data_IF_031022431910
#
_entry.id   IF_031022431910
#
_cell.length_a   1.000
_cell.length_b   1.000
_cell.length_c   1.000
_cell.angle_alpha   90.00
_cell.angle_beta   90.00
_cell.angle_gamma   90.00
#
_symmetry.space_group_name_H-M   'P 1'
#
loop_
_entity.id
_entity.type
_entity.pdbx_description
1 polymer ?
#
# COMPACT_ATOMS: atom_id res chain seq x y z
N UNK A 1 -1.42 -5.58 26.85
CA UNK A 1 -1.33 -6.29 25.35
C UNK A 1 -0.74 -5.71 24.50
N UNK A 2 0.13 -6.71 24.26
CA UNK A 2 1.42 -5.88 23.00
C UNK A 2 0.81 -5.98 21.61
N UNK A 3 0.23 -4.81 21.64
CA UNK A 3 0.07 -4.69 19.95
C UNK A 3 1.47 -4.30 18.97
N UNK A 4 1.50 -5.43 18.10
CA UNK A 4 2.84 -5.15 17.28
C UNK A 4 2.21 -4.67 15.98
N UNK A 5 3.06 -3.73 15.51
CA UNK A 5 2.84 -3.01 14.46
C UNK A 5 3.98 -3.71 13.29
N UNK A 6 3.35 -3.89 12.10
CA UNK A 6 4.50 -4.62 10.90
C UNK A 6 3.69 -3.49 9.96
N UNK A 7 4.94 -3.34 8.83
CA UNK A 7 5.19 -2.72 7.82
C UNK A 7 5.41 -3.68 6.51
N UNK A 8 4.93 -3.63 5.75
CA UNK A 8 5.01 -4.25 3.95
C UNK A 8 5.11 -2.92 2.88
N UNK A 9 6.05 -2.81 1.59
CA UNK A 9 5.92 -2.45 0.26
C UNK A 9 5.23 -3.42 -0.49
N UNK A 10 4.77 -2.32 -1.77
CA UNK A 10 4.62 -3.69 -2.82
C UNK A 10 5.86 -2.88 -3.44
N UNK A 11 6.37 -3.67 -4.44
CA UNK A 11 7.44 -4.03 -5.01
C UNK A 11 7.42 -3.30 -6.51
N UNK A 12 5.63 -3.20 -7.03
CA UNK A 12 5.48 -3.21 -8.16
C UNK A 12 4.48 -2.24 -8.69
N UNK A 13 4.46 -1.03 -7.29
CA UNK A 13 3.44 -0.11 -7.82
C UNK A 13 3.39 0.75 -9.09
N UNK A 14 3.98 1.07 -9.60
CA UNK A 14 4.66 1.31 -11.46
C UNK A 14 4.02 0.64 -12.24
N UNK A 15 4.16 -0.45 -12.41
CA UNK A 15 3.56 -1.71 -13.34
C UNK A 15 2.32 -1.76 -13.19
N UNK A 16 1.41 -2.04 -11.90
CA UNK A 16 0.42 -2.25 -11.42
C UNK A 16 -0.40 -0.54 -12.03
N UNK A 17 0.24 0.72 -12.06
CA UNK A 17 -0.23 2.03 -12.72
C UNK A 17 -0.55 1.70 -13.93
N UNK A 18 0.05 1.36 -14.72
CA UNK A 18 0.58 1.05 -15.97
C UNK A 18 -0.43 0.48 -16.93
N UNK A 19 -1.16 -0.94 -16.19
CA UNK A 19 -2.08 -1.39 -16.50
C UNK A 19 -3.10 -0.66 -16.58
N UNK A 20 -3.59 -0.03 -15.31
CA UNK A 20 -4.58 1.05 -15.23
C UNK A 20 -4.98 2.48 -16.51
N UNK A 21 -3.91 2.80 -16.67
CA UNK A 21 -4.08 4.11 -17.64
C UNK A 21 -2.67 3.74 -18.58
N UNK A 22 -2.81 4.06 -19.69
CA UNK A 22 -1.94 4.63 -20.85
C UNK A 22 -1.68 6.08 -20.30
N UNK A 23 -0.41 6.26 -20.22
CA UNK A 23 0.18 7.47 -20.17
C UNK A 23 0.90 8.10 -21.56
N UNK A 24 -0.18 9.05 -22.17
CA UNK A 24 0.55 9.80 -23.71
C UNK A 24 0.99 11.23 -23.04
N UNK A 25 2.14 11.57 -23.59
CA UNK A 25 2.54 13.32 -23.29
C UNK A 25 3.13 13.10 -24.68
N UNK A 26 2.98 15.12 -24.64
CA UNK A 26 2.94 15.68 -25.74
C UNK A 26 4.59 15.53 -25.90
N UNK A 27 5.05 15.52 -27.32
CA UNK A 27 6.19 15.29 -27.63
C UNK A 27 7.61 16.51 -27.23
N UNK A 28 8.35 16.17 -26.37
CA UNK A 28 9.15 17.07 -25.95
C UNK A 28 10.16 17.89 -26.97
N UNK A 29 10.49 19.09 -26.68
CA UNK A 29 10.89 20.08 -27.21
C UNK A 29 11.80 19.76 -28.35
N UNK A 30 12.81 18.96 -27.98
CA UNK A 30 14.05 18.13 -28.83
C UNK A 30 13.66 16.61 -29.17
N UNK A 31 12.38 16.43 -29.59
CA UNK A 31 12.29 14.84 -29.67
C UNK A 31 11.37 15.43 -30.59
N UNK A 32 10.44 16.13 -31.44
CA UNK A 32 9.43 16.78 -32.33
C UNK A 32 10.06 15.72 -33.65
N UNK A 33 8.35 15.25 -34.07
CA UNK A 33 8.28 14.82 -35.42
C UNK A 33 8.01 15.85 -36.50
N UNK A 34 8.71 15.63 -37.36
CA UNK A 34 8.14 17.05 -38.60
C UNK A 34 7.25 16.13 -39.82
N UNK A 35 6.93 15.15 -39.73
CA UNK A 35 5.88 14.28 -40.24
C UNK A 35 4.76 14.30 -39.45
N UNK A 36 4.64 13.87 -38.50
CA UNK A 36 3.75 14.19 -37.28
C UNK A 36 3.86 14.81 -36.49
N UNK A 37 2.97 16.23 -36.25
CA UNK A 37 3.09 17.26 -35.46
C UNK A 37 2.47 17.13 -34.27
N UNK A 38 1.27 16.42 -34.35
CA UNK A 38 0.16 16.22 -33.66
C UNK A 38 0.19 15.14 -32.97
N UNK A 39 1.24 14.15 -33.28
CA UNK A 39 1.43 13.00 -32.48
C UNK A 39 1.77 12.55 -30.63
N UNK A 40 1.14 12.24 -29.91
CA UNK A 40 2.04 12.03 -28.67
C UNK A 40 2.46 10.86 -28.35
N UNK A 41 3.06 10.33 -27.85
CA UNK A 41 4.09 9.73 -27.11
C UNK A 41 3.76 8.72 -25.90
N UNK A 42 3.55 7.40 -26.32
CA UNK A 42 3.03 6.57 -25.22
C UNK A 42 4.49 6.20 -24.15
N UNK A 43 4.19 6.80 -23.11
CA UNK A 43 5.35 6.21 -22.30
C UNK A 43 5.17 4.86 -21.59
N UNK A 44 6.09 3.93 -22.04
CA UNK A 44 6.77 2.31 -22.00
C UNK A 44 7.37 2.23 -20.97
N UNK A 45 7.71 3.58 -20.18
CA UNK A 45 8.89 3.29 -19.16
C UNK A 45 8.90 4.42 -18.27
N UNK A 46 7.89 4.40 -17.24
CA UNK A 46 7.76 5.52 -16.56
C UNK A 46 8.57 5.52 -15.54
N UNK A 47 9.05 7.46 -15.51
CA UNK A 47 10.06 7.80 -15.02
C UNK A 47 9.60 7.94 -13.81
N UNK A 48 10.38 7.90 -12.66
CA UNK A 48 10.02 8.78 -11.24
C UNK A 48 8.74 9.62 -11.06
N UNK A 49 8.05 9.54 -10.21
CA UNK A 49 7.08 10.28 -9.98
C UNK A 49 5.62 10.83 -10.71
N UNK A 50 5.21 9.88 -11.35
CA UNK A 50 3.72 9.64 -11.57
C UNK A 50 2.83 9.81 -10.21
N UNK A 51 2.14 10.69 -9.87
CA UNK A 51 1.13 10.70 -8.98
C UNK A 51 0.18 9.93 -9.14
N UNK A 52 -0.12 9.23 -10.37
CA UNK A 52 -1.26 8.04 -10.66
C UNK A 52 -1.05 6.86 -10.01
N UNK A 53 0.42 6.53 -9.84
CA UNK A 53 0.89 4.81 -9.57
C UNK A 53 0.73 4.97 -7.88
N UNK A 54 0.88 5.82 -7.09
CA UNK A 54 0.41 5.24 -5.82
C UNK A 54 -0.85 5.48 -5.78
N UNK A 55 -2.10 6.45 -6.41
CA UNK A 55 -2.99 6.60 -6.58
C UNK A 55 -4.08 5.50 -6.82
N UNK A 56 -3.50 4.82 -8.29
CA UNK A 56 -3.54 3.34 -8.28
C UNK A 56 -3.79 2.05 -7.54
N UNK A 57 -2.63 2.45 -7.39
CA UNK A 57 -2.00 1.47 -5.76
C UNK A 57 -3.29 1.64 -4.64
N UNK A 58 -3.60 2.92 -3.87
CA UNK A 58 -4.26 3.00 -3.09
C UNK A 58 -5.88 2.64 -3.71
N UNK A 59 -6.36 2.50 -4.91
CA UNK A 59 -7.88 2.16 -5.37
C UNK A 59 -8.18 0.51 -5.28
N UNK A 60 -6.71 -0.05 -6.19
CA UNK A 60 -6.92 -1.59 -5.99
C UNK A 60 -6.63 -1.87 -4.67
N UNK A 61 -6.05 -1.68 -3.85
CA UNK A 61 -5.57 -2.17 -2.38
C UNK A 61 -6.66 -2.21 -2.15
N UNK A 62 -7.38 -0.99 -1.69
CA UNK A 62 -8.58 -0.64 -1.10
C UNK A 62 -9.81 -1.50 -1.50
N UNK A 63 -9.85 -1.45 -2.94
CA UNK A 63 -10.75 -2.41 -3.31
C UNK A 63 -10.71 -3.74 -2.57
N UNK A 64 -9.65 -4.18 -3.40
CA UNK A 64 -9.59 -5.55 -2.18
C UNK A 64 -9.55 -5.90 -1.14
N UNK A 65 -9.28 -4.80 -0.09
CA UNK A 65 -9.74 -4.85 1.66
C UNK A 65 -11.09 -4.99 1.78
N UNK A 66 -11.91 -4.24 0.66
CA UNK A 66 -13.11 -3.96 0.85
C UNK A 66 -13.97 -5.14 0.63
N UNK A 67 -13.52 -5.83 -0.51
CA UNK A 67 -13.88 -7.33 -0.96
C UNK A 67 -13.43 -8.13 -0.13
N UNK A 68 -12.52 -8.15 0.64
CA UNK A 68 -11.98 -9.43 1.84
C UNK A 68 -12.59 -8.92 3.25
N UNK A 69 -14.16 -8.13 3.22
CA UNK A 69 -14.01 -7.72 4.66
C UNK A 69 -14.19 -6.68 5.50
N UNK A 70 -12.89 -5.97 4.76
CA UNK A 70 -12.50 -4.77 5.96
C UNK A 70 -13.76 -3.90 5.42
N UNK A 71 -13.56 -3.06 6.67
CA UNK A 71 -14.26 -1.66 6.88
C UNK A 71 -13.21 -0.18 6.67
N UNK A 72 -13.59 0.74 5.32
CA UNK A 72 -12.98 1.81 5.52
C UNK A 72 -12.98 2.37 7.15
N UNK A 73 -12.40 3.28 7.44
CA UNK A 73 -11.97 4.45 8.97
C UNK A 73 -13.21 5.46 8.36
N UNK A 74 -13.79 5.77 9.33
CA UNK A 74 -14.89 6.92 9.24
C UNK A 74 -14.00 8.20 8.98
N UNK A 75 -12.81 8.57 9.60
CA UNK A 75 -12.39 9.88 9.77
C UNK A 75 -11.32 10.23 8.64
N UNK A 76 -10.79 8.71 8.67
CA UNK A 76 -9.19 8.10 7.71
C UNK A 76 -9.83 7.24 6.41
N UNK A 77 -9.34 7.62 5.18
CA UNK A 77 -10.00 6.83 4.48
C UNK A 77 -8.88 6.26 3.95
N UNK A 78 -7.95 6.18 4.35
CA UNK A 78 -6.18 5.33 4.24
C UNK A 78 -6.51 3.86 5.62
N UNK A 79 -7.41 4.34 6.31
CA UNK A 79 -7.39 3.11 7.72
C UNK A 79 -8.46 2.62 7.10
N UNK A 80 -8.22 0.99 6.97
CA UNK A 80 -9.01 0.14 7.24
C UNK A 80 -9.10 -0.64 8.81
N UNK A 81 -10.40 -1.53 8.64
CA UNK A 81 -10.36 -2.49 10.09
C UNK A 81 -11.06 -3.56 9.72
N UNK A 82 -10.71 -4.22 10.04
CA UNK A 82 -11.40 -6.30 10.11
C UNK A 82 -12.09 -6.95 11.64
N UNK A 83 -12.96 -7.42 12.09
CA UNK A 83 -13.12 -7.64 13.37
C UNK A 83 -13.38 -9.23 13.32
N UNK A 84 -12.56 -9.78 13.67
CA UNK A 84 -13.06 -11.19 13.89
C UNK A 84 -13.05 -11.91 15.41
N UNK A 85 -14.14 -12.16 15.67
CA UNK A 85 -14.35 -12.42 16.90
C UNK A 85 -14.36 -11.89 17.39
N UNK A 86 -13.58 -11.62 19.27
CA UNK A 86 -12.83 -10.99 19.84
C UNK A 86 -11.48 -10.26 19.02
N UNK A 87 -11.15 -10.73 18.29
CA UNK A 87 -10.07 -9.89 17.58
C UNK A 87 -9.85 -8.56 16.26
N UNK A 88 -9.24 -7.84 16.51
CA UNK A 88 -9.83 -6.97 15.57
C UNK A 88 -8.20 -6.55 14.73
N UNK A 89 -8.19 -6.32 13.79
CA UNK A 89 -6.59 -6.04 12.75
C UNK A 89 -7.06 -4.67 12.10
N UNK A 90 -6.13 -3.66 12.72
CA UNK A 90 -6.02 -2.29 11.93
C UNK A 90 -4.96 -2.28 10.40
N UNK A 91 -4.75 -1.49 9.31
CA UNK A 91 -4.51 -1.72 8.03
C UNK A 91 -4.27 -0.20 7.54
N UNK A 92 -3.53 0.43 7.39
CA UNK A 92 -3.10 1.81 7.26
C UNK A 92 -2.28 1.69 5.74
N UNK A 93 -3.19 2.19 4.50
CA UNK A 93 -2.52 2.55 3.03
C UNK A 93 -1.63 3.38 3.13
N UNK A 94 -0.22 4.02 3.16
CA UNK A 94 0.14 5.34 2.62
C UNK A 94 1.11 5.15 2.08
N UNK A 95 0.39 5.49 0.09
CA UNK A 95 1.45 5.56 -0.86
C UNK A 95 2.25 4.16 -1.72
N UNK A 96 3.38 3.61 -0.96
CA UNK A 96 3.78 2.29 -1.41
C UNK A 96 3.73 1.53 -0.58
N UNK A 97 3.58 2.05 1.19
CA UNK A 97 3.47 0.99 2.32
C UNK A 97 2.40 0.89 2.73
N UNK A 98 2.18 0.11 3.26
CA UNK A 98 1.22 -0.83 4.07
C UNK A 98 1.77 -0.84 5.85
N UNK A 99 0.62 -0.48 6.70
CA UNK A 99 1.23 -0.48 7.94
C UNK A 99 0.03 -1.12 8.62
N UNK A 100 0.35 -2.18 9.42
CA UNK A 100 -0.96 -2.67 9.87
C UNK A 100 -0.61 -3.86 10.92
N UNK A 101 -1.38 -3.97 12.12
CA UNK A 101 -1.29 -4.65 13.58
C UNK A 101 -2.67 -5.01 13.86
N UNK A 102 -2.59 -6.66 14.74
CA UNK A 102 -3.77 -6.76 15.51
C UNK A 102 -3.94 -7.06 16.72
N UNK A 103 -4.85 -7.37 17.38
CA UNK A 103 -4.79 -7.87 18.59
C UNK A 103 -4.10 -9.27 18.64
N UNK A 104 -4.43 -10.09 17.62
CA UNK A 104 -3.84 -11.15 17.43
C UNK A 104 -2.66 -11.49 16.26
N UNK A 105 -1.52 -12.30 16.78
CA UNK A 105 -0.46 -12.73 15.97
C UNK A 105 -1.10 -13.22 14.19
N UNK A 106 -2.08 -14.03 14.87
CA UNK A 106 -2.60 -14.87 13.86
C UNK A 106 -3.04 -14.15 12.57
N UNK A 107 -4.09 -13.37 13.04
CA UNK A 107 -4.32 -12.27 11.37
C UNK A 107 -3.46 -11.74 11.40
N UNK A 108 -2.15 -10.90 11.99
CA UNK A 108 -1.20 -10.08 11.25
C UNK A 108 -0.31 -11.35 10.09
N UNK A 109 -0.56 -12.44 10.19
CA UNK A 109 0.42 -13.59 9.45
C UNK A 109 -1.09 -14.00 7.92
N UNK A 110 -2.05 -14.23 8.62
CA UNK A 110 -3.32 -14.17 6.98
C UNK A 110 -3.26 -13.26 6.50
N UNK A 111 -2.64 -12.33 7.00
CA UNK A 111 -3.04 -10.80 6.39
C UNK A 111 -1.93 -11.04 5.12
N UNK A 112 -1.01 -11.24 5.70
CA UNK A 112 0.54 -11.12 5.13
C UNK A 112 0.28 -12.25 4.06
N UNK A 113 0.11 -13.49 4.15
CA UNK A 113 -0.77 -14.24 2.96
C UNK A 113 -1.65 -13.74 2.22
N UNK A 114 -2.31 -13.12 2.99
CA UNK A 114 -3.62 -12.94 1.69
C UNK A 114 -2.99 -11.36 0.30
N UNK A 115 -2.16 -10.57 1.38
CA UNK A 115 -1.85 -9.89 0.65
C UNK A 115 -0.30 -10.16 -0.53
N UNK A 116 0.05 -10.80 -0.18
CA UNK A 116 1.03 -11.80 -0.98
C UNK A 116 0.40 -13.00 -1.84
N UNK A 117 -0.53 -13.25 -1.64
CA UNK A 117 -0.99 -14.39 -3.08
C UNK A 117 -2.26 -13.64 -3.58
N UNK A 118 -2.34 -12.18 -4.12
CA UNK A 118 -2.64 -10.99 -5.25
C UNK A 118 -1.76 -10.41 -5.30
N UNK A 119 -0.81 -9.56 -4.67
CA UNK A 119 0.04 -8.64 -4.90
C UNK A 119 1.46 -9.35 -4.79
N UNK A 120 2.94 -8.74 -5.70
CA UNK A 120 3.60 -8.58 -5.32
C UNK A 120 4.66 -7.53 -4.39
N UNK A 121 4.41 -8.40 -2.76
CA UNK A 121 4.83 -7.69 -1.25
C UNK A 121 5.90 -7.68 -1.20
N UNK A 122 6.68 -6.89 -0.69
CA UNK A 122 8.37 -7.14 0.12
C UNK A 122 8.33 -8.03 1.50
N UNK A 123 8.79 -8.36 2.02
CA UNK A 123 8.97 -9.06 4.13
C UNK A 123 8.64 -8.18 4.68
N UNK A 124 7.76 -8.97 5.39
CA UNK A 124 6.95 -8.20 6.54
C UNK A 124 7.96 -7.85 7.51
N UNK A 125 7.81 -6.59 7.84
CA UNK A 125 9.04 -5.98 9.13
C UNK A 125 8.29 -5.75 10.05
N UNK A 126 8.76 -5.55 11.28
CA UNK A 126 8.15 -5.10 12.67
C UNK A 126 8.37 -3.95 12.82
N UNK A 127 7.97 -2.93 12.93
CA UNK A 127 7.66 -1.41 13.52
C UNK A 127 8.20 -1.61 14.54
N UNK A 128 9.38 -1.02 14.73
CA UNK A 128 9.88 -0.81 16.49
C UNK A 128 9.58 0.99 16.32
N UNK A 129 9.44 1.87 15.41
CA UNK A 129 8.85 3.08 15.68
C UNK A 129 7.70 3.51 14.65
N UNK A 130 6.94 3.87 15.32
CA UNK A 130 5.78 4.99 14.24
C UNK A 130 5.56 6.43 14.69
N UNK A 131 5.96 7.45 13.96
CA UNK A 131 5.57 8.65 14.03
C UNK A 131 6.11 9.20 15.43
N UNK A 132 7.56 8.70 15.67
CA UNK A 132 8.38 9.35 16.83
C UNK A 132 7.65 8.38 17.73
N UNK A 133 6.84 7.54 17.84
CA UNK A 133 6.84 7.19 19.23
C UNK A 133 7.14 5.28 18.95
N UNK A 134 8.11 5.17 20.28
CA UNK A 134 8.72 3.92 20.25
C UNK A 134 8.15 2.85 21.16
N UNK A 135 7.95 2.02 19.97
CA UNK A 135 6.97 0.72 21.21
C UNK A 135 7.98 0.21 21.99
N UNK A 136 7.38 0.41 23.21
CA UNK A 136 8.54 -0.36 24.98
C UNK A 136 7.51 -1.59 24.48
N UNK A 137 7.71 -2.64 24.30
CA UNK A 137 7.29 -3.61 24.67
C UNK A 137 7.10 -3.69 25.62
N UNK A 138 6.47 -3.47 26.74
CA UNK A 138 6.69 -2.89 28.44
C UNK A 138 6.48 -4.71 29.14
N UNK A 139 7.67 -5.33 29.14
CA UNK A 139 7.85 -6.42 30.11
C UNK A 139 7.63 -5.73 31.68
N UNK A 140 6.41 -5.61 32.06
CA UNK A 140 6.24 -5.72 33.26
C UNK A 140 6.53 -6.44 34.05
N UNK A 141 7.52 -6.79 34.17
CA UNK A 141 8.17 -7.50 35.49
C UNK A 141 7.28 -7.24 37.44
N UNK A 142 7.15 -7.95 37.64
CA UNK A 142 6.89 -7.63 39.21
C UNK A 142 7.91 -8.47 39.66
N UNK A 143 8.99 -7.91 40.33
CA UNK A 143 9.52 -8.51 41.26
C UNK A 143 9.65 -7.51 42.60
#
# INVERSE_FOLDING_TARGET
>A
MDFKLYQMDVKSVFLIAFFQEEVYVHQPPSFNDCEFPNHVFNLKKTFYGLKQAPRSWFEISSKFLLDNNYERGKVDNTLFVKRVGNDTILVQIYVNDIVFGATNSFLCQEFVKTMQGEFEMSMMRKLTFFLGVKNKSTKVGFS
#
